data_IF_039451959656
#
_entry.id   IF_039451959656
#
_cell.length_a   1.000
_cell.length_b   1.000
_cell.length_c   1.000
_cell.angle_alpha   90.00
_cell.angle_beta   90.00
_cell.angle_gamma   90.00
#
_symmetry.space_group_name_H-M   'P 1'
#
loop_
_entity.id
_entity.type
_entity.pdbx_description
1 polymer ?
#
# COMPACT_ATOMS: atom_id res chain seq x y z
N UNK A 1 -6.19 4.31 -21.83
CA UNK A 1 -6.74 5.33 -21.21
C UNK A 1 -6.35 6.28 -20.88
N UNK A 2 -4.71 6.47 -20.61
CA UNK A 2 -4.45 7.85 -20.64
C UNK A 2 -4.79 8.89 -22.17
N UNK A 3 -4.33 8.12 -22.98
CA UNK A 3 -4.76 8.98 -24.60
C UNK A 3 -6.17 8.99 -24.37
N UNK A 4 -6.91 8.76 -23.72
CA UNK A 4 -8.35 9.37 -23.28
C UNK A 4 -8.78 10.28 -22.23
N UNK A 5 -7.41 10.32 -21.91
CA UNK A 5 -7.28 11.61 -20.14
C UNK A 5 -8.18 10.69 -18.96
N UNK A 6 -8.25 9.17 -18.59
CA UNK A 6 -8.78 8.61 -17.91
C UNK A 6 -7.68 8.18 -16.91
N UNK A 7 -7.39 9.19 -15.97
CA UNK A 7 -6.36 7.88 -14.85
C UNK A 7 -7.33 7.09 -14.13
N UNK A 8 -6.38 6.07 -13.49
CA UNK A 8 -6.81 5.27 -12.50
C UNK A 8 -7.00 5.75 -11.27
N UNK A 9 -8.37 5.30 -10.66
CA UNK A 9 -8.30 5.55 -9.17
C UNK A 9 -7.91 4.69 -7.86
N UNK A 10 -7.81 5.17 -6.90
CA UNK A 10 -7.05 4.29 -6.27
C UNK A 10 -7.71 2.59 -5.84
N UNK A 11 -8.62 2.88 -6.07
CA UNK A 11 -9.31 1.45 -6.34
C UNK A 11 -8.88 0.24 -7.48
N UNK A 12 -8.29 0.92 -8.70
CA UNK A 12 -7.85 0.15 -9.57
C UNK A 12 -6.56 0.00 -9.19
N UNK A 13 -5.42 0.72 -8.41
CA UNK A 13 -4.23 0.90 -8.38
C UNK A 13 -4.16 -0.11 -6.80
N UNK A 14 -5.36 -0.07 -6.62
CA UNK A 14 -5.33 -0.94 -5.05
C UNK A 14 -5.27 -2.63 -5.99
N UNK A 15 -6.43 -2.83 -6.85
CA UNK A 15 -6.06 -4.55 -7.89
C UNK A 15 -5.04 -4.33 -8.60
N UNK A 16 -4.32 -3.46 -9.03
CA UNK A 16 -3.25 -3.55 -9.74
C UNK A 16 -1.95 -3.72 -8.90
N UNK A 17 -1.89 -3.27 -7.46
CA UNK A 17 -1.07 -3.77 -6.27
C UNK A 17 -1.37 -5.24 -5.99
N UNK A 18 -2.47 -5.60 -5.94
CA UNK A 18 -2.75 -7.10 -5.70
C UNK A 18 -2.31 -8.08 -6.61
N UNK A 19 -2.17 -7.49 -7.80
CA UNK A 19 -1.99 -8.54 -8.68
C UNK A 19 -0.41 -8.43 -8.83
N UNK A 20 0.22 -7.70 -8.57
CA UNK A 20 1.39 -7.58 -8.69
C UNK A 20 2.53 -8.21 -7.01
N UNK A 21 1.79 -8.02 -6.55
CA UNK A 21 1.90 -9.16 -5.00
C UNK A 21 0.89 -10.80 -5.31
N UNK A 22 0.91 -11.19 -6.30
CA UNK A 22 0.17 -12.84 -6.43
C UNK A 22 1.26 -13.01 -7.33
N UNK A 23 1.46 -12.35 -8.22
CA UNK A 23 2.78 -12.74 -9.06
C UNK A 23 3.85 -12.42 -8.84
N UNK A 24 4.41 -11.59 -7.41
CA UNK A 24 5.74 -11.62 -7.47
C UNK A 24 6.56 -10.80 -7.85
N UNK A 25 6.13 -9.75 -8.70
CA UNK A 25 6.26 -9.20 -9.40
C UNK A 25 7.04 -7.92 -9.46
N UNK A 26 8.38 -7.75 -8.62
CA UNK A 26 8.32 -6.09 -7.83
C UNK A 26 8.57 -5.35 -8.79
N UNK A 27 9.24 -5.33 -10.15
CA UNK A 27 8.97 -4.46 -11.22
C UNK A 27 8.25 -4.05 -11.53
N UNK A 28 7.09 -4.86 -11.56
CA UNK A 28 5.39 -3.92 -12.27
C UNK A 28 5.08 -3.30 -10.77
N UNK A 29 5.38 -3.80 -9.20
CA UNK A 29 4.81 -3.23 -8.39
C UNK A 29 5.84 -1.64 -8.10
N UNK A 30 7.01 -1.69 -8.16
CA UNK A 30 7.62 -0.32 -8.28
C UNK A 30 6.89 0.68 -9.59
N UNK A 31 6.66 0.24 -11.05
CA UNK A 31 6.10 0.97 -11.72
C UNK A 31 4.62 1.35 -11.56
N UNK A 32 3.90 0.89 -10.69
CA UNK A 32 2.83 0.82 -9.85
C UNK A 32 3.31 2.21 -9.25
N UNK A 33 4.04 2.10 -8.55
CA UNK A 33 4.38 2.87 -7.07
C UNK A 33 4.98 4.61 -7.70
N UNK A 34 5.79 4.26 -8.93
CA UNK A 34 6.37 5.35 -9.57
C UNK A 34 5.33 6.16 -10.30
N UNK A 35 4.19 5.47 -11.11
CA UNK A 35 3.21 6.07 -11.36
C UNK A 35 2.43 6.41 -10.65
N UNK A 36 1.85 6.31 -9.11
CA UNK A 36 1.19 6.72 -8.30
C UNK A 36 1.99 8.26 -7.86
N UNK A 37 3.02 7.87 -7.96
CA UNK A 37 3.91 8.93 -7.39
C UNK A 37 3.94 10.32 -8.37
N UNK A 38 3.71 10.00 -9.67
CA UNK A 38 4.28 10.65 -10.81
C UNK A 38 2.78 11.62 -10.76
N UNK A 39 1.76 11.04 -10.75
CA UNK A 39 0.11 11.44 -10.97
C UNK A 39 -0.37 11.80 -9.61
N UNK A 40 0.44 12.53 -8.68
CA UNK A 40 0.36 12.30 -7.18
C UNK A 40 -1.06 11.90 -6.73
N UNK A 41 -1.24 10.51 -6.59
CA UNK A 41 -2.12 9.81 -6.55
C UNK A 41 -1.94 9.37 -5.02
N UNK A 42 -2.44 9.69 -3.87
CA UNK A 42 -2.35 9.35 -2.45
C UNK A 42 -2.52 7.64 -1.85
N UNK A 43 -1.59 6.65 -1.46
CA UNK A 43 -1.63 5.63 -1.50
C UNK A 43 -3.01 5.94 -0.18
N UNK A 44 -4.14 4.70 -0.14
CA UNK A 44 -4.92 4.56 1.26
C UNK A 44 -4.40 3.59 2.28
N UNK A 45 -4.62 3.50 3.05
CA UNK A 45 -4.10 2.20 4.45
C UNK A 45 -4.10 0.80 3.67
N UNK A 46 -5.27 0.69 2.85
CA UNK A 46 -5.48 -0.55 2.45
C UNK A 46 -4.44 -1.14 1.62
N UNK A 47 -3.80 -0.45 0.45
CA UNK A 47 -2.68 -0.37 -0.65
C UNK A 47 -1.38 -0.73 0.32
N UNK A 48 -1.45 0.29 1.34
CA UNK A 48 0.23 0.18 2.20
C UNK A 48 0.38 -1.74 3.20
N UNK A 49 -0.84 -1.56 3.39
CA UNK A 49 -1.10 -2.80 4.03
C UNK A 49 -0.92 -4.25 3.40
N UNK A 50 -1.11 -4.05 2.03
CA UNK A 50 -1.15 -5.27 1.10
C UNK A 50 -0.03 -5.48 0.75
N UNK A 51 1.06 -4.18 0.46
CA UNK A 51 2.40 -4.12 -0.29
C UNK A 51 3.19 -4.83 1.49
N UNK A 52 3.43 -4.36 2.42
CA UNK A 52 3.68 -4.78 3.88
C UNK A 52 3.33 -6.07 4.13
N UNK A 53 2.35 -6.73 3.99
CA UNK A 53 1.41 -8.09 4.23
C UNK A 53 2.64 -9.24 3.03
N UNK A 54 2.77 -8.37 1.65
CA UNK A 54 3.62 -9.46 0.82
C UNK A 54 5.11 -9.14 0.64
N UNK A 55 5.70 -7.78 1.72
CA UNK A 55 7.11 -7.84 2.16
C UNK A 55 7.42 -9.25 3.20
N UNK A 56 6.42 -9.12 4.22
CA UNK A 56 6.43 -9.93 5.27
C UNK A 56 6.65 -11.72 4.58
N UNK A 57 5.91 -12.04 3.87
CA UNK A 57 5.63 -13.38 3.34
C UNK A 57 6.46 -13.24 2.07
N UNK A 58 7.17 -12.92 1.46
CA UNK A 58 8.08 -13.12 0.76
C UNK A 58 9.43 -13.58 1.68
N UNK A 59 9.56 -12.49 2.98
CA UNK A 59 10.34 -12.27 3.49
C UNK A 59 10.99 -13.81 4.19
N UNK A 60 9.36 -14.17 4.82
CA UNK A 60 9.02 -15.70 5.62
C UNK A 60 9.67 -17.19 4.67
N UNK A 61 9.42 -16.83 2.85
CA UNK A 61 9.62 -17.75 2.22
C UNK A 61 11.29 -17.48 2.03
N UNK A 62 11.69 -16.69 1.78
CA UNK A 62 13.27 -16.39 2.20
C UNK A 62 13.82 -17.15 2.79
N UNK A 63 13.66 -17.01 3.77
CA UNK A 63 13.94 -17.32 5.83
C UNK A 63 13.77 -19.04 5.73
N UNK A 64 12.70 -19.31 5.01
CA UNK A 64 12.48 -20.80 4.75
C UNK A 64 13.23 -21.51 4.32
N UNK A 65 13.68 -20.86 2.69
CA UNK A 65 14.52 -21.22 1.21
C UNK A 65 15.73 -21.63 1.92
N UNK A 66 16.61 -20.52 3.09
CA UNK A 66 17.62 -20.91 3.48
C UNK A 66 17.78 -21.78 4.81
N UNK A 67 16.73 -22.15 5.08
CA UNK A 67 16.67 -23.34 6.27
C UNK A 67 15.92 -24.63 5.44
N UNK A 68 16.41 -24.62 4.18
CA UNK A 68 16.25 -26.06 3.48
C UNK A 68 14.47 -26.59 3.79
N UNK A 69 13.14 -25.89 4.48
CA UNK A 69 12.26 -25.99 4.70
C UNK A 69 11.09 -25.89 3.07
N UNK A 70 10.46 -26.46 3.26
CA UNK A 70 9.47 -26.98 1.74
C UNK A 70 8.77 -25.21 1.24
N UNK A 71 8.71 -24.71 0.30
CA UNK A 71 8.82 -23.07 -0.38
C UNK A 71 7.81 -23.15 -1.36
N UNK A 72 6.93 -22.75 -1.61
CA UNK A 72 6.46 -23.12 -3.00
C UNK A 72 6.67 -22.35 -4.41
N UNK A 73 7.08 -23.11 -5.24
CA UNK A 73 7.53 -22.69 -6.71
C UNK A 73 7.69 -21.61 -7.01
N UNK A 74 6.91 -20.33 -6.65
CA UNK A 74 6.82 -19.44 -7.25
C UNK A 74 7.98 -18.69 -6.43
N UNK A 75 8.17 -18.86 -5.53
CA UNK A 75 9.61 -18.34 -4.41
C UNK A 75 10.83 -19.03 -4.62
N UNK A 76 11.07 -19.98 -5.43
CA UNK A 76 11.91 -20.74 -5.71
C UNK A 76 13.05 -20.12 -6.32
N UNK A 77 12.69 -18.94 -7.14
CA UNK A 77 13.30 -18.83 -7.99
C UNK A 77 14.92 -17.76 -7.78
N UNK A 78 15.93 -18.19 -8.26
CA UNK A 78 17.39 -17.39 -7.58
C UNK A 78 17.64 -16.16 -7.45
N UNK A 79 16.77 -15.04 -8.54
CA UNK A 79 17.22 -13.66 -8.08
C UNK A 79 16.15 -13.19 -7.24
N UNK A 80 15.40 -13.70 -6.54
CA UNK A 80 14.08 -13.59 -5.58
C UNK A 80 15.00 -12.21 -4.56
N UNK A 81 15.93 -12.92 -3.70
CA UNK A 81 16.58 -12.54 -2.35
C UNK A 81 17.09 -11.18 -2.97
N UNK A 82 17.78 -11.00 -4.38
CA UNK A 82 18.30 -10.14 -4.79
C UNK A 82 17.12 -8.42 -5.41
N UNK A 83 16.01 -9.29 -6.13
CA UNK A 83 14.89 -8.29 -6.65
C UNK A 83 14.11 -7.67 -4.94
N UNK A 84 13.90 -8.70 -4.17
CA UNK A 84 12.79 -7.85 -2.65
C UNK A 84 14.43 -7.29 -2.28
N UNK A 85 15.43 -7.58 -1.82
CA UNK A 85 16.34 -6.22 -1.01
C UNK A 85 16.22 -5.01 -2.41
N UNK A 86 16.21 -5.07 -3.65
CA UNK A 86 15.48 -3.84 -4.02
C UNK A 86 14.36 -3.37 -4.17
N UNK A 87 13.26 -4.26 -4.36
CA UNK A 87 12.08 -3.53 -4.15
C UNK A 87 12.04 -2.93 -2.66
N UNK A 88 12.90 -3.81 -1.46
CA UNK A 88 12.65 -3.08 -0.03
C UNK A 88 13.09 -2.07 0.34
N UNK A 89 14.33 -1.51 -0.62
CA UNK A 89 15.07 0.16 -1.03
C UNK A 89 14.34 0.94 -1.25
N UNK A 90 13.71 0.45 -2.65
CA UNK A 90 13.13 1.44 -3.18
C UNK A 90 11.61 2.05 -2.37
N UNK A 91 10.61 0.90 -1.86
CA UNK A 91 9.77 1.20 -0.97
C UNK A 91 9.80 2.00 0.16
N UNK A 92 11.16 1.79 1.08
CA UNK A 92 11.14 2.48 2.00
C UNK A 92 11.73 3.71 1.33
N UNK A 93 12.05 4.14 0.26
CA UNK A 93 12.55 5.65 -0.29
C UNK A 93 11.31 6.32 -0.89
N UNK A 94 10.10 5.61 -1.27
CA UNK A 94 8.92 5.73 -1.53
C UNK A 94 7.98 5.99 -0.14
N UNK A 95 8.48 5.42 0.26
CA UNK A 95 7.35 5.89 1.38
C UNK A 95 8.13 6.81 2.15
N UNK A 96 9.17 7.80 2.56
CA UNK A 96 9.56 9.20 2.82
C UNK A 96 8.85 10.45 2.08
N UNK A 97 9.02 9.82 0.58
CA UNK A 97 8.35 11.19 -0.63
C UNK A 97 6.95 10.90 -0.22
N UNK A 98 6.23 10.16 0.17
CA UNK A 98 4.87 9.89 -0.59
C UNK A 98 4.10 10.40 0.93
N UNK A 99 3.08 11.09 0.23
CA UNK A 99 1.92 11.81 1.16
C UNK A 99 0.89 10.75 1.42
N UNK A 100 0.62 10.12 2.41
CA UNK A 100 -1.18 9.10 2.53
C UNK A 100 -1.87 9.94 3.27
N UNK A 101 -3.37 9.54 2.55
CA UNK A 101 -4.33 9.86 2.77
C UNK A 101 -5.18 8.88 4.13
N UNK A 102 -5.16 9.54 5.28
CA UNK A 102 -5.87 8.55 6.20
C UNK A 102 -7.47 8.89 5.64
N UNK A 103 -8.22 7.64 5.95
CA UNK A 103 -9.10 7.43 5.40
C UNK A 103 -9.87 8.57 5.92
N UNK A 104 -11.01 9.52 5.49
CA UNK A 104 -11.41 10.53 5.82
C UNK A 104 -13.09 9.56 6.20
N UNK A 105 -12.98 9.41 7.66
CA UNK A 105 -14.24 8.90 7.99
C UNK A 105 -16.09 9.23 7.05
N UNK A 106 -16.29 8.28 6.45
CA UNK A 106 -17.37 8.74 5.62
C UNK A 106 -18.64 9.40 5.83
N UNK A 107 -18.66 9.65 6.88
CA UNK A 107 -19.81 10.89 7.76
C UNK A 107 -18.90 11.96 7.77
N UNK A 108 -17.59 12.09 7.68
CA UNK A 108 -17.24 13.45 7.96
C UNK A 108 -17.90 14.28 6.87
N UNK A 109 -18.05 14.23 5.78
CA UNK A 109 -18.89 14.83 4.80
C UNK A 109 -20.16 15.30 5.29
N UNK A 110 -20.74 14.85 6.65
CA UNK A 110 -22.21 14.69 7.27
C UNK A 110 -21.92 15.50 8.83
N UNK A 111 -20.88 16.13 8.68
CA UNK A 111 -20.25 16.71 10.34
C UNK A 111 -20.92 18.29 9.89
N UNK A 112 -21.92 18.32 10.32
CA UNK A 112 -22.45 19.68 10.32
C UNK A 112 -22.01 20.42 11.70
N UNK A 113 -22.00 21.60 11.80
CA UNK A 113 -21.40 22.72 12.84
C UNK A 113 -22.16 22.40 14.09
N UNK A 114 -23.62 21.62 14.41
CA UNK A 114 -24.19 21.39 15.23
C UNK A 114 -23.83 19.89 16.12
N UNK A 115 -22.91 19.43 15.44
CA UNK A 115 -22.55 17.99 15.81
C UNK A 115 -21.31 18.49 16.57
N UNK A 116 -20.36 19.27 16.07
CA UNK A 116 -19.33 19.92 16.45
C UNK A 116 -19.84 20.58 18.15
N UNK A 117 -20.41 21.21 18.51
CA UNK A 117 -20.89 21.93 19.44
C UNK A 117 -21.08 21.15 20.36
N UNK A 118 -22.20 19.53 20.44
CA UNK A 118 -22.78 19.04 21.10
C UNK A 118 -21.60 17.93 21.97
N UNK A 119 -20.32 17.87 20.79
CA UNK A 119 -19.29 17.04 21.96
C UNK A 119 -18.31 17.77 22.28
N UNK A 120 -18.36 18.82 22.60
CA UNK A 120 -17.72 20.24 23.20
C UNK A 120 -18.06 20.08 24.56
N UNK A 121 -19.74 20.40 24.33
CA UNK A 121 -20.40 20.39 26.19
C UNK A 121 -20.13 19.62 26.66
N UNK A 122 -20.46 17.77 26.46
CA UNK A 122 -20.31 16.93 26.88
C UNK A 122 -18.75 16.90 27.44
N UNK A 123 -18.13 16.96 26.48
CA UNK A 123 -16.69 16.86 27.56
C UNK A 123 -16.36 18.44 28.70
N UNK A 124 -17.18 19.53 28.34
CA UNK A 124 -17.15 20.35 29.63
C UNK A 124 -18.03 19.49 30.98
N UNK A 125 -18.74 18.92 31.14
CA UNK A 125 -19.52 18.44 31.96
C UNK A 125 -19.43 16.96 32.54
N UNK A 126 -17.55 17.55 32.20
CA UNK A 126 -16.93 15.87 33.42
C UNK A 126 -15.80 16.56 34.02
N UNK A 127 -15.22 17.88 33.78
CA UNK A 127 -14.41 18.48 34.20
C UNK A 127 -15.15 19.23 35.51
#
# INVERSE_FOLDING_TARGET
MEELGFFPNIEIIGALVRNGCHTINFSYLENILKFMQEHEIKPNEHVLEKIEKFIMEVRENIFNKEHNKDIPKKYQREDLNEEYKKFCAFYEQWLKNTEFEREKHLWSQFRTNIVEKVEQEDVSAIS
#
